data_IF_268105436178
#
_entry.id   IF_268105436178
#
_cell.length_a   1.000
_cell.length_b   1.000
_cell.length_c   1.000
_cell.angle_alpha   90.00
_cell.angle_beta   90.00
_cell.angle_gamma   90.00
#
_symmetry.space_group_name_H-M   'P 1'
#
loop_
_entity.id
_entity.type
_entity.pdbx_description
1 polymer ?
#
# COMPACT_ATOMS: atom_id res chain seq x y z
N UNK A 1 5.11 -0.11 -16.37
CA UNK A 1 6.07 -0.48 -16.69
C UNK A 1 5.67 -1.72 -16.66
N UNK A 2 6.69 -2.32 -17.71
CA UNK A 2 6.35 -4.37 -18.10
C UNK A 2 5.88 -4.63 -16.92
N UNK A 3 5.17 -5.11 -16.71
CA UNK A 3 4.74 -6.65 -15.47
C UNK A 3 6.04 -7.60 -15.45
N UNK A 4 6.55 -8.29 -14.24
CA UNK A 4 7.33 -9.26 -14.41
C UNK A 4 9.05 -8.95 -13.94
N UNK A 5 8.76 -7.39 -14.04
CA UNK A 5 10.38 -6.95 -13.59
C UNK A 5 10.98 -6.61 -11.90
N UNK A 6 9.74 -7.44 -11.14
CA UNK A 6 10.54 -7.50 -9.85
C UNK A 6 10.34 -6.44 -8.88
N UNK A 7 9.76 -5.17 -9.73
CA UNK A 7 9.96 -3.98 -8.66
C UNK A 7 8.91 -3.62 -7.84
N UNK A 8 8.09 -4.83 -7.52
CA UNK A 8 7.21 -4.67 -6.15
C UNK A 8 8.64 -5.58 -5.35
N UNK A 9 8.95 -6.66 -5.53
CA UNK A 9 10.05 -7.44 -5.04
C UNK A 9 11.06 -6.92 -4.04
N UNK A 10 11.65 -5.74 -5.02
CA UNK A 10 12.89 -4.95 -5.02
C UNK A 10 12.25 -3.54 -3.92
N UNK A 11 11.19 -3.22 -4.47
CA UNK A 11 10.39 -2.01 -2.85
C UNK A 11 10.36 -2.60 -1.64
N UNK A 12 9.73 -4.17 -1.40
CA UNK A 12 9.32 -5.18 -0.67
C UNK A 12 11.34 -5.13 0.35
N UNK A 13 11.86 -5.53 -0.57
CA UNK A 13 13.53 -5.87 -0.23
C UNK A 13 14.08 -4.92 0.37
N UNK A 14 13.91 -3.67 -0.42
CA UNK A 14 14.39 -1.95 0.16
C UNK A 14 13.67 -1.82 1.65
N UNK A 15 12.42 -1.73 1.45
CA UNK A 15 11.89 -1.82 3.15
C UNK A 15 12.07 -2.64 4.09
N UNK A 16 12.13 -4.00 3.85
CA UNK A 16 13.29 -4.73 4.51
C UNK A 16 14.53 -4.25 5.38
N UNK A 17 15.12 -3.77 4.64
CA UNK A 17 16.49 -3.31 4.36
C UNK A 17 16.69 -2.13 5.55
N UNK A 18 15.81 -1.37 4.99
CA UNK A 18 15.42 -0.10 5.92
C UNK A 18 14.77 -0.18 6.82
N UNK A 19 14.38 -1.32 7.56
CA UNK A 19 13.08 -1.56 8.75
C UNK A 19 12.26 -1.35 8.58
N UNK A 20 11.57 -0.40 7.34
CA UNK A 20 10.30 -0.41 7.36
C UNK A 20 9.15 -1.74 6.82
N UNK A 21 8.08 -1.43 7.76
CA UNK A 21 6.97 -1.96 7.36
C UNK A 21 6.31 -1.74 5.54
N UNK A 22 5.81 -2.36 5.05
CA UNK A 22 5.33 -2.17 3.98
C UNK A 22 3.87 -2.55 3.85
N UNK A 23 3.17 -1.40 3.56
CA UNK A 23 1.74 -1.39 3.50
C UNK A 23 0.97 -1.45 2.31
N UNK A 24 0.12 -2.65 1.81
CA UNK A 24 -0.22 -2.76 0.27
C UNK A 24 -1.54 -2.99 0.84
N UNK A 25 -2.33 -2.07 -0.45
CA UNK A 25 -3.83 -2.09 -0.32
C UNK A 25 -4.34 -3.41 -0.84
N UNK A 26 -5.43 -4.47 -0.48
CA UNK A 26 -5.50 -6.03 -0.97
C UNK A 26 -7.19 -5.31 -1.49
N UNK A 27 -7.43 -5.34 -2.89
CA UNK A 27 -8.39 -5.13 -3.45
C UNK A 27 -9.20 -6.75 -3.07
N UNK A 28 -10.74 -6.63 -2.59
CA UNK A 28 -11.82 -7.38 -2.38
C UNK A 28 -12.63 -7.35 -3.19
N UNK A 29 -13.67 -8.59 -3.80
CA UNK A 29 -14.72 -8.08 -4.19
C UNK A 29 -15.99 -7.16 -3.22
N UNK A 30 -16.14 -6.16 -4.06
CA UNK A 30 -16.85 -4.90 -3.68
C UNK A 30 -16.06 -3.99 -2.72
N UNK A 31 -14.66 -3.87 -2.58
CA UNK A 31 -14.17 -2.78 -1.85
C UNK A 31 -14.04 -1.60 -2.53
N UNK A 32 -14.87 -0.66 -2.25
CA UNK A 32 -15.00 0.39 -1.80
C UNK A 32 -14.27 1.81 -1.24
N UNK A 33 -14.82 3.11 -2.08
CA UNK A 33 -13.57 4.40 -1.22
C UNK A 33 -13.96 4.63 0.13
N UNK A 34 -15.10 3.43 1.18
CA UNK A 34 -14.71 3.77 2.39
C UNK A 34 -14.20 2.81 2.98
N UNK A 35 -13.93 1.43 2.12
CA UNK A 35 -12.81 0.98 2.39
C UNK A 35 -11.30 1.16 2.72
N UNK A 36 -11.33 1.99 1.03
CA UNK A 36 -9.97 2.77 1.10
C UNK A 36 -9.66 4.07 2.07
N UNK A 37 -10.21 4.76 2.48
CA UNK A 37 -10.38 5.61 3.39
C UNK A 37 -9.92 5.12 4.79
N UNK A 38 -10.76 4.19 5.36
CA UNK A 38 -10.60 3.45 6.61
C UNK A 38 -9.05 2.24 6.71
N UNK A 39 -8.65 1.27 5.50
CA UNK A 39 -6.90 1.46 5.32
C UNK A 39 -6.44 2.71 5.42
N UNK A 40 -5.98 3.50 4.67
CA UNK A 40 -5.45 4.86 5.04
C UNK A 40 -5.64 4.84 6.30
N UNK A 41 -6.87 5.10 7.00
CA UNK A 41 -7.08 5.54 8.33
C UNK A 41 -6.17 4.13 9.84
N UNK A 42 -6.32 3.43 9.05
CA UNK A 42 -5.10 2.19 9.80
C UNK A 42 -3.51 2.50 9.54
N UNK A 43 -3.12 3.06 8.31
CA UNK A 43 -1.84 3.34 7.96
C UNK A 43 -1.52 4.62 8.71
N UNK A 44 -2.70 6.10 8.67
CA UNK A 44 -2.05 7.09 9.41
C UNK A 44 -1.99 6.45 10.97
N UNK A 45 -2.72 5.99 11.67
CA UNK A 45 -2.44 5.14 12.92
C UNK A 45 -1.16 4.54 13.26
N UNK A 46 -0.87 3.88 12.06
CA UNK A 46 0.85 3.14 12.35
C UNK A 46 1.83 3.88 12.50
N UNK A 47 1.79 5.27 11.07
CA UNK A 47 3.09 5.95 10.73
C UNK A 47 3.06 7.16 11.77
N UNK A 48 1.54 7.48 12.00
CA UNK A 48 1.74 8.94 12.85
C UNK A 48 1.45 8.44 14.42
N UNK A 49 0.50 7.56 15.51
CA UNK A 49 0.51 7.45 16.71
C UNK A 49 1.97 6.61 16.81
N UNK A 50 1.99 5.30 16.19
CA UNK A 50 3.36 4.08 16.01
C UNK A 50 4.67 4.42 15.75
N UNK A 51 4.70 5.39 15.40
CA UNK A 51 5.80 5.97 14.79
C UNK A 51 6.70 4.97 13.76
N UNK A 52 6.09 4.32 13.32
CA UNK A 52 6.19 2.84 12.44
C UNK A 52 6.72 3.60 11.01
N UNK A 53 7.79 3.78 10.71
CA UNK A 53 8.03 3.95 9.33
C UNK A 53 7.52 2.79 8.42
N UNK A 54 6.63 3.49 7.39
CA UNK A 54 5.53 2.69 6.52
C UNK A 54 6.18 2.75 5.22
N UNK A 55 6.21 1.86 4.49
CA UNK A 55 6.07 1.84 2.52
C UNK A 55 4.81 1.55 2.33
N UNK A 56 4.53 2.73 1.78
CA UNK A 56 3.08 2.70 0.91
C UNK A 56 3.00 2.12 -0.50
N UNK A 57 2.96 0.72 -0.88
CA UNK A 57 2.84 0.23 -2.14
C UNK A 57 1.85 0.11 -2.89
N UNK A 58 1.55 1.09 -3.57
CA UNK A 58 0.35 0.71 -4.37
C UNK A 58 0.41 0.49 -6.22
N UNK A 59 -0.79 0.01 -6.83
CA UNK A 59 0.05 -0.33 -8.29
C UNK A 59 -1.16 -0.31 -9.14
N UNK A 60 -1.14 0.08 -9.97
CA UNK A 60 -2.23 -0.04 -10.67
C UNK A 60 -3.59 -0.92 -11.26
N UNK A 61 -3.27 -2.03 -10.61
CA UNK A 61 -3.75 -3.45 -10.75
C UNK A 61 -4.98 -3.11 -9.32
N UNK A 62 -4.48 -2.34 -8.36
CA UNK A 62 -5.55 -1.87 -7.24
C UNK A 62 -5.77 -0.61 -7.35
N UNK A 63 -6.44 0.09 -8.39
CA UNK A 63 -7.15 0.91 -9.14
C UNK A 63 -8.16 0.15 -9.63
N UNK A 64 -9.48 0.33 -8.96
CA UNK A 64 -10.96 -0.43 -9.87
C UNK A 64 -11.00 0.98 -9.95
N UNK A 65 -11.67 2.17 -9.72
CA UNK A 65 -12.11 3.39 -10.13
C UNK A 65 -10.83 4.23 -10.09
N UNK A 66 -11.17 5.30 -10.98
CA UNK A 66 -10.42 6.41 -10.64
C UNK A 66 -10.28 7.08 -9.99
N UNK A 67 -11.66 7.34 -8.35
CA UNK A 67 -11.60 7.70 -7.25
C UNK A 67 -10.91 7.18 -6.32
N UNK A 68 -10.01 6.48 -6.75
CA UNK A 68 -8.82 5.90 -5.90
C UNK A 68 -7.43 6.39 -6.38
N UNK A 69 -7.88 7.54 -7.27
CA UNK A 69 -6.35 8.28 -7.41
C UNK A 69 -6.54 9.65 -6.91
#
# INVERSE_FOLDING_TARGET
GVGGSGKQSLCRLAAFLSSLEVFQITLRKGYSISDLKSDLAALYIKVGVKNIGTVFLHTDAQIPDERFL
#
